data_IF_647076425509
#
_entry.id   IF_647076425509
#
_cell.length_a   1.000
_cell.length_b   1.000
_cell.length_c   1.000
_cell.angle_alpha   90.00
_cell.angle_beta   90.00
_cell.angle_gamma   90.00
#
_symmetry.space_group_name_H-M   'P 1'
#
loop_
_entity.id
_entity.type
_entity.pdbx_description
1 polymer ?
#
# COMPACT_ATOMS: atom_id res chain seq x y z
N UNK A 1 -34.86 4.30 6.46
CA UNK A 1 -33.88 4.94 8.18
C UNK A 1 -33.72 5.79 7.72
N UNK A 2 -34.66 6.71 8.16
CA UNK A 2 -34.33 8.12 8.02
C UNK A 2 -33.02 9.27 8.42
N UNK A 3 -32.29 10.08 7.45
CA UNK A 3 -31.78 10.60 7.82
C UNK A 3 -31.72 11.50 9.56
N UNK A 4 -33.20 11.88 10.23
CA UNK A 4 -33.30 12.05 11.17
C UNK A 4 -32.73 11.39 12.15
N UNK A 5 -32.91 10.71 12.23
CA UNK A 5 -33.06 9.52 13.17
C UNK A 5 -31.66 9.49 14.39
N UNK A 6 -30.67 10.11 13.59
CA UNK A 6 -29.39 9.99 14.49
C UNK A 6 -29.44 11.30 15.03
N UNK A 7 -29.25 12.57 14.70
CA UNK A 7 -29.71 13.99 15.28
C UNK A 7 -30.74 13.62 16.37
N UNK A 8 -31.91 12.95 15.84
CA UNK A 8 -33.11 12.57 16.95
C UNK A 8 -32.66 11.01 17.99
N UNK A 9 -31.48 10.38 17.89
CA UNK A 9 -30.91 9.74 18.90
C UNK A 9 -30.29 10.55 20.15
N UNK A 10 -29.16 11.57 19.79
CA UNK A 10 -28.74 12.87 20.53
C UNK A 10 -30.52 13.46 21.23
N UNK A 11 -31.57 13.63 20.87
CA UNK A 11 -32.95 14.25 21.47
C UNK A 11 -33.52 12.73 21.94
N UNK A 12 -32.99 11.79 22.39
CA UNK A 12 -34.16 10.76 23.26
C UNK A 12 -34.41 11.48 24.49
N UNK A 13 -35.64 11.79 24.97
CA UNK A 13 -35.80 12.79 26.20
C UNK A 13 -35.49 11.99 27.46
N UNK A 14 -34.79 12.19 28.38
CA UNK A 14 -34.25 11.74 29.56
C UNK A 14 -32.98 11.36 29.56
N UNK A 15 -32.09 11.52 28.27
CA UNK A 15 -30.51 11.04 28.49
C UNK A 15 -30.05 12.24 28.53
N UNK A 16 -29.10 12.30 29.98
CA UNK A 16 -28.18 13.46 30.30
C UNK A 16 -26.49 13.02 29.68
N UNK A 17 -26.38 13.28 28.51
CA UNK A 17 -25.15 13.06 27.86
C UNK A 17 -24.19 13.89 29.31
N UNK A 18 -23.11 13.09 30.18
CA UNK A 18 -22.10 13.36 31.23
C UNK A 18 -21.45 14.47 30.21
N UNK A 19 -20.73 14.59 29.04
CA UNK A 19 -19.94 15.27 28.45
C UNK A 19 -21.08 16.17 26.75
N UNK A 20 -21.81 16.21 26.92
CA UNK A 20 -22.49 17.04 25.31
C UNK A 20 -21.87 17.24 24.79
N UNK A 21 -20.44 18.06 24.71
CA UNK A 21 -19.93 18.56 23.69
C UNK A 21 -18.92 17.44 23.45
N UNK A 22 -18.52 16.36 23.79
CA UNK A 22 -17.87 15.56 23.83
C UNK A 22 -18.50 14.17 22.96
N UNK A 23 -20.05 14.07 22.96
CA UNK A 23 -20.74 13.17 22.36
C UNK A 23 -21.33 13.60 21.21
N UNK A 24 -21.67 15.06 21.25
CA UNK A 24 -22.06 15.65 20.24
C UNK A 24 -20.69 15.46 18.52
N UNK A 25 -19.47 15.64 19.01
CA UNK A 25 -18.45 15.06 18.40
C UNK A 25 -17.81 14.38 17.62
N UNK A 26 -18.44 13.43 18.93
CA UNK A 26 -18.56 12.10 18.62
C UNK A 26 -19.35 11.71 17.22
N UNK A 27 -20.76 12.14 17.51
CA UNK A 27 -21.50 11.58 16.16
C UNK A 27 -21.29 12.49 15.01
N UNK A 28 -20.56 13.79 15.00
CA UNK A 28 -19.76 14.28 13.86
C UNK A 28 -19.12 13.32 13.13
N UNK A 29 -17.72 12.84 14.32
CA UNK A 29 -17.63 11.77 13.56
C UNK A 29 -17.94 10.50 12.70
N UNK A 30 -18.86 10.02 13.33
CA UNK A 30 -19.49 9.12 12.97
C UNK A 30 -20.19 9.07 11.70
N UNK A 31 -21.04 10.58 11.29
CA UNK A 31 -21.38 11.26 10.08
C UNK A 31 -20.50 11.50 9.30
N UNK A 32 -19.49 11.63 9.55
CA UNK A 32 -18.16 12.11 8.63
C UNK A 32 -17.61 10.97 7.95
N UNK A 33 -17.84 9.60 8.87
CA UNK A 33 -17.20 8.41 8.57
C UNK A 33 -18.40 7.59 7.60
N UNK A 34 -19.42 8.17 7.65
CA UNK A 34 -20.73 7.32 6.90
C UNK A 34 -20.92 7.86 5.63
N UNK A 35 -20.49 9.36 5.72
CA UNK A 35 -20.31 10.28 4.67
C UNK A 35 -18.89 9.86 3.52
N UNK A 36 -17.99 9.31 4.58
CA UNK A 36 -16.85 8.56 3.27
C UNK A 36 -17.17 6.74 2.91
N UNK A 37 -17.71 6.57 3.64
CA UNK A 37 -17.95 5.23 3.29
C UNK A 37 -18.80 5.44 1.64
N UNK A 38 -19.69 6.07 2.04
CA UNK A 38 -20.90 6.31 0.52
C UNK A 38 -20.09 6.60 -0.54
N UNK A 39 -19.20 7.26 -0.44
CA UNK A 39 -18.16 7.55 -1.74
C UNK A 39 -17.13 6.66 -1.87
N UNK A 40 -17.30 5.57 -1.70
CA UNK A 40 -16.06 4.16 -1.69
C UNK A 40 -14.51 4.42 -1.08
N UNK A 41 -14.22 5.49 -0.08
CA UNK A 41 -13.57 5.41 0.49
C UNK A 41 -12.80 4.52 1.32
N UNK A 42 -11.74 3.76 1.39
CA UNK A 42 -11.16 2.78 2.23
C UNK A 42 -10.87 2.82 3.69
N UNK A 43 -11.50 1.55 4.45
CA UNK A 43 -11.81 1.78 5.81
C UNK A 43 -10.26 2.63 6.50
N UNK A 44 -9.27 1.95 6.17
CA UNK A 44 -8.20 2.56 6.25
C UNK A 44 -7.90 4.08 6.15
N UNK A 45 -8.30 4.67 5.67
CA UNK A 45 -8.21 5.91 5.19
C UNK A 45 -9.35 6.56 5.96
N UNK A 46 -10.74 5.97 6.38
CA UNK A 46 -11.60 6.61 7.45
C UNK A 46 -11.32 6.66 8.32
N UNK A 47 -10.19 5.82 9.05
CA UNK A 47 -9.62 5.61 10.47
C UNK A 47 -8.85 6.40 10.54
N UNK A 48 -7.98 6.89 9.20
CA UNK A 48 -6.55 7.87 9.63
C UNK A 48 -7.27 8.90 9.60
N UNK A 49 -8.16 9.56 8.90
CA UNK A 49 -8.71 11.20 8.95
C UNK A 49 -9.77 10.83 10.23
N UNK A 50 -10.57 10.03 10.74
CA UNK A 50 -11.03 10.09 12.21
C UNK A 50 -9.79 10.46 13.08
N UNK A 51 -8.67 9.58 13.26
CA UNK A 51 -7.40 9.80 14.20
C UNK A 51 -6.72 11.19 13.99
N UNK A 52 -7.04 11.77 12.90
CA UNK A 52 -6.29 13.05 12.19
C UNK A 52 -6.76 14.41 13.22
N UNK A 53 -8.60 14.02 12.74
CA UNK A 53 -9.30 14.98 13.57
C UNK A 53 -9.41 15.11 15.06
N UNK A 54 -9.49 13.54 15.78
CA UNK A 54 -9.18 13.57 16.94
C UNK A 54 -8.06 14.00 17.60
N UNK A 55 -7.12 13.95 16.70
CA UNK A 55 -5.26 14.29 17.34
C UNK A 55 -5.72 16.31 17.19
N UNK A 56 -6.33 16.74 16.49
CA UNK A 56 -6.41 17.87 16.29
C UNK A 56 -7.49 18.62 17.48
N UNK A 57 -8.38 18.17 17.66
CA UNK A 57 -9.28 18.21 18.78
C UNK A 57 -8.56 18.08 20.14
N UNK A 58 -7.30 17.09 20.51
CA UNK A 58 -7.18 16.66 21.67
C UNK A 58 -6.07 17.90 21.57
N UNK A 59 -5.20 18.32 21.02
CA UNK A 59 -4.37 19.88 20.21
C UNK A 59 -4.81 20.81 21.10
N UNK A 60 -6.15 21.27 20.38
CA UNK A 60 -6.84 22.14 21.31
C UNK A 60 -7.53 22.32 22.35
N UNK A 61 -7.80 21.01 23.16
CA UNK A 61 -8.74 21.15 23.74
C UNK A 61 -10.19 21.35 23.47
N UNK A 62 -10.77 21.76 22.99
CA UNK A 62 -11.76 22.70 22.32
C UNK A 62 -12.44 22.14 21.13
N UNK A 63 -13.49 22.29 20.68
CA UNK A 63 -14.29 21.38 19.79
C UNK A 63 -14.44 22.05 18.38
N UNK A 64 -15.53 21.72 17.57
CA UNK A 64 -15.21 22.52 15.71
C UNK A 64 -15.89 23.61 16.21
N UNK A 65 -17.17 24.26 17.02
CA UNK A 65 -17.85 25.30 16.95
C UNK A 65 -16.97 25.95 17.79
N UNK A 66 -15.59 25.72 18.21
CA UNK A 66 -14.65 26.85 19.10
C UNK A 66 -13.59 27.11 18.12
N UNK A 67 -13.11 26.19 17.31
CA UNK A 67 -11.78 26.45 16.76
C UNK A 67 -12.07 27.31 15.60
N UNK A 68 -10.44 27.85 16.02
CA UNK A 68 -10.25 29.46 14.91
C UNK A 68 -8.62 28.88 14.03
N UNK A 69 -8.62 30.00 13.71
CA UNK A 69 -7.55 29.86 12.36
C UNK A 69 -6.03 30.18 12.73
N UNK A 70 -5.84 30.49 14.32
CA UNK A 70 -4.63 30.15 15.19
C UNK A 70 -4.80 29.17 15.40
N UNK A 71 -5.35 28.06 15.77
CA UNK A 71 -5.11 26.87 16.44
C UNK A 71 -5.09 26.12 15.02
N UNK A 72 -5.00 26.02 13.79
CA UNK A 72 -4.36 25.62 12.67
C UNK A 72 -2.76 25.76 12.97
N UNK A 73 -2.31 27.35 13.10
CA UNK A 73 -1.02 27.75 12.63
C UNK A 73 -0.04 26.86 14.14
N UNK A 74 -0.82 27.11 15.15
CA UNK A 74 0.09 26.37 16.26
C UNK A 74 -0.01 24.91 16.15
N UNK A 75 -0.57 24.28 15.48
CA UNK A 75 -0.87 23.32 15.60
C UNK A 75 0.34 22.42 14.36
N UNK A 76 0.20 23.76 13.26
CA UNK A 76 1.32 23.45 12.41
C UNK A 76 2.63 23.49 12.99
N UNK A 77 3.00 24.44 13.67
CA UNK A 77 4.22 25.00 14.17
C UNK A 77 4.34 23.53 15.32
N UNK A 78 3.41 23.24 16.24
CA UNK A 78 4.00 22.53 17.09
C UNK A 78 4.15 20.77 16.86
N UNK A 79 3.78 20.57 15.65
CA UNK A 79 3.88 19.12 14.10
C UNK A 79 5.33 19.54 13.40
N UNK A 80 5.99 20.71 13.30
CA UNK A 80 6.51 21.10 12.49
C UNK A 80 7.89 21.04 13.76
N UNK A 81 8.11 21.62 14.81
CA UNK A 81 8.96 21.76 16.19
C UNK A 81 9.03 20.58 16.94
N UNK A 82 7.78 19.75 16.98
CA UNK A 82 8.67 18.63 18.09
C UNK A 82 9.43 18.02 17.76
N UNK A 83 10.06 16.84 19.49
CA UNK A 83 11.14 16.44 19.19
C UNK A 83 11.32 15.45 18.06
N UNK A 84 9.94 14.92 17.45
CA UNK A 84 9.84 14.61 15.99
C UNK A 84 9.36 15.43 14.87
N UNK A 85 10.26 16.28 14.18
CA UNK A 85 9.06 16.67 13.15
C UNK A 85 9.08 15.91 12.04
N UNK A 86 7.53 16.30 11.57
CA UNK A 86 6.50 15.39 11.04
C UNK A 86 7.41 16.22 9.51
N UNK A 87 7.45 15.38 8.55
CA UNK A 87 6.76 15.98 7.02
C UNK A 87 6.31 16.88 6.72
N UNK A 88 6.62 18.09 5.54
CA UNK A 88 5.57 19.07 5.58
C UNK A 88 4.26 18.47 4.70
N UNK A 89 4.49 16.71 4.00
CA UNK A 89 3.88 16.40 3.47
C UNK A 89 3.15 15.71 4.37
N UNK A 90 3.30 15.45 5.46
CA UNK A 90 2.61 14.87 6.34
C UNK A 90 1.63 15.83 7.02
N UNK A 91 1.80 17.20 7.16
CA UNK A 91 1.18 18.20 7.78
C UNK A 91 0.21 18.66 6.91
N UNK A 92 0.41 18.56 5.52
CA UNK A 92 -0.91 18.61 4.23
C UNK A 92 -1.78 17.61 4.66
N UNK A 93 -1.51 16.54 5.05
CA UNK A 93 -2.74 15.46 5.21
C UNK A 93 -3.34 15.73 5.66
N UNK A 94 -2.77 16.45 7.52
CA UNK A 94 -3.87 16.72 8.22
C UNK A 94 -4.92 18.24 7.86
N UNK A 95 -4.16 19.12 7.18
CA UNK A 95 -4.79 20.24 6.78
C UNK A 95 -5.84 20.00 5.68
N UNK A 96 -5.71 18.95 5.10
CA UNK A 96 -6.89 18.73 3.77
C UNK A 96 -7.64 17.46 4.72
N UNK A 97 -7.54 16.51 5.49
CA UNK A 97 -8.24 15.98 6.54
C UNK A 97 -9.26 16.96 7.26
N UNK A 98 -8.33 18.53 8.11
CA UNK A 98 -9.36 18.98 8.64
C UNK A 98 -10.25 19.61 8.16
N UNK A 99 -9.39 20.45 6.69
CA UNK A 99 -10.97 21.26 5.74
C UNK A 99 -11.67 20.16 5.20
N UNK A 100 -11.92 18.78 4.89
CA UNK A 100 -13.05 18.33 4.56
C UNK A 100 -13.96 17.64 5.99
N UNK A 101 -13.22 17.82 6.86
CA UNK A 101 -14.14 17.50 8.24
C UNK A 101 -14.69 18.66 8.03
N UNK A 102 -14.33 20.47 8.48
CA UNK A 102 -14.94 21.13 8.30
C UNK A 102 -16.10 21.45 7.52
N UNK A 103 -15.94 21.20 6.45
CA UNK A 103 -16.25 21.43 5.17
C UNK A 103 -17.80 20.38 5.46
N UNK A 104 -17.57 19.46 5.98
CA UNK A 104 -18.83 18.20 6.10
C UNK A 104 -19.89 18.80 7.00
N UNK A 105 -19.43 19.48 7.94
CA UNK A 105 -20.09 19.72 9.65
C UNK A 105 -20.34 21.53 9.05
N UNK A 106 -19.82 21.72 8.40
CA UNK A 106 -20.52 23.33 7.96
C UNK A 106 -21.42 23.66 6.84
N UNK A 107 -21.50 22.21 6.17
CA UNK A 107 -22.54 22.28 5.02
C UNK A 107 -23.82 21.76 5.85
N UNK A 108 -24.51 22.67 5.54
CA UNK A 108 -26.10 22.98 6.06
C UNK A 108 -26.97 21.58 5.92
N UNK A 109 -26.91 21.36 4.71
CA UNK A 109 -27.76 19.67 4.25
C UNK A 109 -26.98 18.67 5.75
N UNK A 110 -26.52 18.50 6.29
CA UNK A 110 -26.28 17.95 7.36
C UNK A 110 -26.73 18.21 9.09
N UNK A 111 -27.26 19.14 8.62
CA UNK A 111 -28.21 20.09 10.15
C UNK A 111 -26.90 20.47 11.19
N UNK A 112 -25.65 20.04 11.24
CA UNK A 112 -24.76 20.15 12.60
C UNK A 112 -24.98 21.63 12.84
N UNK A 113 -24.76 22.38 11.60
CA UNK A 113 -25.07 24.07 12.29
C UNK A 113 -25.99 24.83 13.25
N UNK A 114 -26.89 24.26 12.18
CA UNK A 114 -28.27 24.76 13.32
C UNK A 114 -28.23 23.44 14.62
N UNK A 115 -27.37 22.67 14.87
CA UNK A 115 -27.57 21.55 16.03
C UNK A 115 -26.47 22.33 17.26
N UNK A 116 -25.34 22.65 16.69
CA UNK A 116 -24.27 23.38 17.58
C UNK A 116 -25.02 24.63 17.78
N UNK A 117 -25.47 25.95 17.31
CA UNK A 117 -26.15 26.81 17.23
C UNK A 117 -27.01 26.59 18.81
N UNK A 118 -28.11 25.54 18.74
CA UNK A 118 -29.32 25.48 19.34
C UNK A 118 -28.62 24.91 20.85
N UNK A 119 -27.48 24.11 20.70
CA UNK A 119 -26.64 23.22 22.27
C UNK A 119 -25.57 24.37 22.54
N UNK A 120 -24.93 25.19 21.93
CA UNK A 120 -23.81 25.80 22.46
C UNK A 120 -23.94 27.25 22.23
N UNK A 121 -24.71 27.55 21.08
CA UNK A 121 -24.63 28.85 20.93
C UNK A 121 -23.45 29.51 19.79
N UNK A 122 -22.85 28.81 19.48
CA UNK A 122 -21.48 28.83 18.03
C UNK A 122 -21.65 27.71 17.18
N UNK A 123 -21.29 28.05 16.15
CA UNK A 123 -21.24 27.24 15.15
C UNK A 123 -19.62 27.00 14.47
N UNK A 124 -19.79 25.79 14.01
CA UNK A 124 -18.48 25.41 13.46
C UNK A 124 -18.17 26.11 12.15
N UNK A 125 -16.76 26.27 11.97
CA UNK A 125 -16.37 27.32 10.50
C UNK A 125 -15.40 26.24 9.85
N UNK A 126 -15.30 27.08 8.51
CA UNK A 126 -14.13 26.71 8.21
C UNK A 126 -12.35 27.24 8.89
N UNK A 127 -11.75 27.14 8.85
CA UNK A 127 -10.42 27.51 10.02
C UNK A 127 -9.24 27.32 8.70
N UNK A 128 -9.39 25.90 7.82
CA UNK A 128 -8.65 26.03 6.84
C UNK A 128 -8.54 26.66 5.93
N UNK A 129 -7.73 27.50 5.46
CA UNK A 129 -7.47 28.69 4.21
C UNK A 129 -6.28 28.46 3.68
N UNK A 130 -6.28 29.51 2.60
CA UNK A 130 -4.98 29.31 1.60
C UNK A 130 -3.90 29.71 2.74
N UNK A 131 -3.53 30.92 3.16
CA UNK A 131 -2.91 31.87 4.08
C UNK A 131 -2.27 30.75 4.81
N UNK A 132 -3.17 30.36 5.88
CA UNK A 132 -2.62 28.83 7.09
C UNK A 132 -2.02 27.58 6.61
N UNK A 133 -2.34 27.41 5.36
CA UNK A 133 -2.28 25.85 5.00
C UNK A 133 -1.37 25.86 4.06
N UNK A 134 -0.30 24.70 4.45
CA UNK A 134 0.84 24.16 3.48
C UNK A 134 0.55 23.99 2.14
N UNK A 135 0.68 24.74 1.54
CA UNK A 135 0.22 25.09 -0.89
C UNK A 135 1.00 23.23 -0.72
N UNK A 136 0.36 22.91 -2.36
CA UNK A 136 0.55 21.61 -3.04
C UNK A 136 1.25 22.31 -3.87
N UNK A 137 2.54 23.17 -4.14
CA UNK A 137 3.41 23.79 -4.95
C UNK A 137 3.99 23.14 -5.95
N UNK A 138 4.20 21.90 -5.82
CA UNK A 138 4.64 20.84 -6.57
C UNK A 138 4.47 20.01 -6.78
N UNK A 139 4.10 18.77 -8.01
CA UNK A 139 4.04 17.76 -8.23
C UNK A 139 4.24 16.67 -7.37
N UNK A 140 5.91 17.29 -7.53
CA UNK A 140 7.06 16.09 -6.96
C UNK A 140 7.42 16.78 -5.76
N UNK A 141 7.21 15.84 -4.77
CA UNK A 141 8.52 16.12 -3.19
C UNK A 141 9.02 14.82 -2.73
N UNK A 142 9.94 14.62 -4.19
CA UNK A 142 10.85 13.62 -3.91
C UNK A 142 12.05 14.48 -2.63
N UNK A 143 12.24 14.02 -1.81
CA UNK A 143 13.86 13.99 -1.21
C UNK A 143 14.83 13.98 -1.87
N UNK A 144 15.63 14.54 -2.05
CA UNK A 144 17.11 14.91 -3.09
C UNK A 144 17.41 13.16 -2.84
N UNK A 145 18.00 13.12 -1.32
CA UNK A 145 18.57 11.19 -0.73
C UNK A 145 17.72 10.44 -1.23
N UNK A 146 16.74 10.21 -2.10
CA UNK A 146 16.30 9.05 -2.45
C UNK A 146 16.38 9.38 -4.11
N UNK A 147 17.56 9.21 -4.76
CA UNK A 147 18.47 9.08 -6.21
C UNK A 147 17.91 7.30 -6.64
N UNK A 148 17.61 7.37 -8.01
CA UNK A 148 17.60 6.43 -8.64
C UNK A 148 19.48 5.71 -8.13
N UNK A 149 19.17 4.40 -8.00
CA UNK A 149 20.70 3.28 -7.95
C UNK A 149 21.15 3.45 -9.83
N UNK A 150 22.72 3.53 -9.66
CA UNK A 150 23.03 3.60 -10.93
C UNK A 150 23.27 1.86 -11.42
N UNK A 151 24.21 1.79 -12.61
CA UNK A 151 24.23 -0.18 -12.57
C UNK A 151 24.63 -0.86 -12.22
N UNK A 152 26.24 -0.11 -11.64
CA UNK A 152 26.75 -0.85 -11.30
C UNK A 152 26.36 -1.37 -9.46
N UNK A 153 25.57 -0.14 -9.11
CA UNK A 153 25.18 -0.70 -7.57
C UNK A 153 23.70 -1.18 -7.58
N UNK A 154 23.35 -1.46 -8.91
CA UNK A 154 21.89 -2.19 -9.28
C UNK A 154 22.29 -3.68 -9.22
N UNK A 155 23.54 -3.53 -10.10
CA UNK A 155 23.95 -5.34 -9.95
C UNK A 155 24.43 -5.87 -9.32
N UNK A 156 25.61 -5.13 -8.20
CA UNK A 156 25.98 -5.60 -6.91
C UNK A 156 24.66 -5.66 -5.92
N UNK A 157 23.37 -5.27 -5.81
CA UNK A 157 22.20 -5.16 -5.36
C UNK A 157 21.80 -6.74 -5.73
N UNK A 158 21.74 -7.10 -6.88
CA UNK A 158 21.50 -8.26 -7.69
C UNK A 158 22.24 -9.69 -7.36
N UNK A 159 23.58 -9.19 -7.32
CA UNK A 159 24.44 -10.32 -6.78
C UNK A 159 24.31 -10.77 -5.15
N UNK A 160 24.36 -9.57 -4.24
CA UNK A 160 24.03 -10.13 -3.21
C UNK A 160 22.18 -10.55 -2.68
N UNK A 161 21.85 -10.84 -3.96
CA UNK A 161 20.35 -11.02 -3.22
C UNK A 161 20.30 -12.49 -4.03
N UNK A 162 21.47 -12.63 -4.92
CA UNK A 162 21.41 -14.25 -5.52
C UNK A 162 22.40 -14.78 -4.58
N UNK A 163 23.51 -14.22 -4.08
CA UNK A 163 24.61 -15.09 -3.88
C UNK A 163 23.81 -15.32 -1.84
N UNK A 164 22.86 -14.34 -1.43
CA UNK A 164 22.30 -14.73 -0.29
C UNK A 164 21.34 -16.38 -0.61
N UNK A 165 20.80 -16.38 -1.99
CA UNK A 165 20.27 -18.04 -2.17
C UNK A 165 21.35 -18.96 -2.06
N UNK A 166 22.33 -18.85 -2.61
CA UNK A 166 23.17 -19.50 -2.43
C UNK A 166 23.85 -19.98 -1.58
N UNK A 167 24.43 -18.94 -0.43
CA UNK A 167 24.48 -19.34 0.63
C UNK A 167 23.49 -20.27 1.81
N UNK A 168 22.56 -19.60 1.17
CA UNK A 168 21.35 -20.95 2.08
C UNK A 168 21.04 -22.28 1.43
N UNK A 169 20.88 -22.23 0.02
CA UNK A 169 21.17 -23.62 -0.85
C UNK A 169 22.30 -24.55 -0.03
N UNK A 170 23.57 -24.13 0.14
CA UNK A 170 24.98 -24.60 0.07
C UNK A 170 24.68 -25.24 1.87
N UNK A 171 24.25 -24.02 2.33
CA UNK A 171 23.59 -24.62 3.86
C UNK A 171 22.53 -25.63 4.06
N UNK A 172 22.28 -26.16 3.52
CA UNK A 172 21.33 -27.08 3.00
C UNK A 172 19.63 -26.26 4.21
N UNK A 173 19.41 -25.01 4.49
CA UNK A 173 18.27 -24.44 5.23
C UNK A 173 17.31 -24.35 4.77
N UNK A 174 15.81 -24.31 5.22
CA UNK A 174 14.83 -24.30 4.97
C UNK A 174 14.53 -22.59 4.18
N UNK A 175 15.00 -22.22 4.70
CA UNK A 175 15.00 -20.84 3.80
C UNK A 175 15.40 -20.29 2.62
N UNK A 176 16.12 -21.36 1.93
CA UNK A 176 16.75 -21.08 0.63
C UNK A 176 15.14 -20.61 -0.16
N UNK A 177 14.33 -21.31 -0.23
CA UNK A 177 13.04 -20.95 -0.98
C UNK A 177 12.72 -19.82 -0.59
N UNK A 178 12.48 -18.78 0.39
CA UNK A 178 12.18 -17.79 0.02
C UNK A 178 13.25 -16.48 0.43
N UNK A 179 14.50 -16.64 0.03
CA UNK A 179 15.47 -16.21 -0.35
C UNK A 179 15.12 -15.67 -1.88
N UNK A 180 15.54 -16.88 -2.67
CA UNK A 180 14.56 -17.23 -3.51
C UNK A 180 13.58 -16.39 -4.47
N UNK A 181 12.62 -16.78 -3.60
CA UNK A 181 11.45 -15.65 -3.82
C UNK A 181 11.87 -14.10 -3.60
N UNK A 182 12.27 -14.07 -2.49
CA UNK A 182 12.94 -12.39 -2.23
C UNK A 182 13.44 -11.68 -3.42
N UNK A 183 14.30 -12.78 -3.80
CA UNK A 183 15.82 -11.68 -4.88
C UNK A 183 14.56 -12.18 -6.21
N UNK A 184 13.68 -12.96 -6.57
CA UNK A 184 13.13 -12.70 -7.87
C UNK A 184 12.04 -11.38 -7.62
N UNK A 185 11.20 -11.33 -6.59
CA UNK A 185 10.50 -10.32 -6.37
C UNK A 185 11.20 -9.13 -6.57
N UNK A 186 12.54 -8.73 -6.04
CA UNK A 186 13.04 -7.69 -6.36
C UNK A 186 13.53 -7.57 -7.80
N UNK A 187 14.02 -8.56 -8.59
CA UNK A 187 14.55 -8.36 -9.91
C UNK A 187 13.32 -8.57 -10.50
N UNK A 188 12.12 -8.88 -10.55
CA UNK A 188 10.51 -8.22 -10.54
C UNK A 188 10.32 -6.91 -10.93
N UNK A 189 10.02 -6.85 -9.58
CA UNK A 189 9.92 -5.39 -9.39
C UNK A 189 10.51 -4.00 -10.27
N UNK A 190 12.09 -4.59 -10.49
CA UNK A 190 13.01 -3.84 -10.92
C UNK A 190 12.49 -3.68 -12.37
N UNK A 191 12.90 -4.68 -13.17
CA UNK A 191 12.33 -5.04 -14.85
C UNK A 191 11.31 -4.39 -14.95
N UNK A 192 9.88 -4.25 -14.28
CA UNK A 192 8.88 -3.34 -15.40
C UNK A 192 8.77 -2.72 -14.03
N UNK A 193 9.69 -1.71 -13.14
CA UNK A 193 8.86 -0.68 -12.60
C UNK A 193 7.27 -0.87 -11.64
N UNK A 194 7.40 -1.62 -11.15
CA UNK A 194 6.15 -2.27 -10.46
C UNK A 194 6.27 -1.56 -8.61
N UNK A 195 4.90 -1.42 -8.47
CA UNK A 195 4.10 -1.06 -7.19
C UNK A 195 3.87 -2.04 -6.35
N UNK A 196 4.88 -2.55 -5.26
CA UNK A 196 4.54 -3.21 -4.36
C UNK A 196 3.17 -3.88 -4.82
N UNK A 197 1.96 -3.07 -4.14
CA UNK A 197 0.80 -4.37 -4.31
C UNK A 197 0.14 -4.56 -6.16
N UNK A 198 1.33 -4.00 -7.05
CA UNK A 198 1.11 -4.25 -8.29
C UNK A 198 1.91 -5.85 -8.12
N UNK A 199 2.75 -5.91 -7.77
CA UNK A 199 3.87 -7.29 -7.82
C UNK A 199 3.17 -8.10 -6.94
N UNK A 200 2.47 -8.16 -5.80
CA UNK A 200 1.84 -9.18 -5.16
C UNK A 200 0.74 -9.27 -5.61
N UNK A 201 0.05 -8.97 -6.54
CA UNK A 201 -1.61 -9.50 -7.28
C UNK A 201 -0.68 -9.81 -8.78
N UNK A 202 0.44 -10.08 -9.19
CA UNK A 202 0.81 -10.80 -9.92
C UNK A 202 0.73 -12.43 -10.63
N UNK A 203 -0.35 -12.90 -11.91
CA UNK A 203 -0.09 -14.31 -11.92
C UNK A 203 0.46 -14.16 -12.80
N UNK A 204 1.00 -15.91 -13.15
CA UNK A 204 1.96 -16.26 -14.76
C UNK A 204 1.02 -16.29 -15.86
N UNK A 205 -0.66 -15.85 -15.85
CA UNK A 205 -1.31 -15.48 -16.61
C UNK A 205 -1.28 -13.97 -17.19
N UNK A 206 -0.21 -13.55 -16.66
CA UNK A 206 -0.03 -11.70 -16.74
C UNK A 206 1.31 -11.07 -17.44
N UNK A 207 1.57 -12.77 -17.76
CA UNK A 207 3.26 -12.37 -18.42
C UNK A 207 2.44 -12.46 -19.88
N UNK A 208 2.98 -11.65 -20.95
CA UNK A 208 2.58 -11.53 -22.19
C UNK A 208 4.00 -11.68 -23.55
N UNK A 209 3.72 -11.91 -24.74
CA UNK A 209 4.65 -11.33 -25.83
C UNK A 209 4.46 -10.55 -26.46
N UNK A 210 5.59 -10.21 -27.09
CA UNK A 210 5.54 -8.31 -28.12
C UNK A 210 5.98 -9.01 -28.95
N UNK A 211 4.71 -8.54 -30.09
CA UNK A 211 5.94 -9.19 -31.62
C UNK A 211 6.66 -7.79 -31.72
N UNK A 212 6.91 -6.47 -31.45
CA UNK A 212 7.80 -6.21 -31.31
C UNK A 212 9.01 -6.00 -30.50
N UNK A 213 9.22 -6.93 -29.71
CA UNK A 213 10.41 -7.10 -28.63
C UNK A 213 9.81 -8.91 -28.60
N UNK A 214 10.29 -9.59 -29.99
CA UNK A 214 10.33 -11.29 -29.93
C UNK A 214 11.47 -11.84 -28.81
N UNK A 215 12.46 -11.32 -28.76
CA UNK A 215 13.50 -11.72 -27.83
C UNK A 215 13.22 -12.09 -26.84
N UNK A 216 12.77 -11.47 -25.89
CA UNK A 216 11.93 -11.75 -24.18
C UNK A 216 10.31 -12.94 -24.37
N UNK A 217 10.18 -13.50 -25.61
CA UNK A 217 9.08 -14.32 -25.54
C UNK A 217 8.13 -13.68 -24.75
N UNK A 218 7.83 -14.88 -24.13
CA UNK A 218 6.12 -14.48 -23.10
C UNK A 218 6.67 -13.30 -21.87
N UNK A 219 7.44 -12.74 -21.94
CA UNK A 219 8.02 -12.36 -20.74
C UNK A 219 7.94 -10.90 -21.05
N UNK A 220 8.06 -10.20 -22.50
CA UNK A 220 8.29 -9.01 -23.35
C UNK A 220 7.26 -8.08 -22.54
N UNK A 221 5.61 -7.88 -21.92
CA UNK A 221 4.92 -6.91 -21.37
C UNK A 221 4.78 -7.88 -19.95
N UNK A 222 4.26 -7.17 -19.00
CA UNK A 222 3.18 -7.46 -18.17
C UNK A 222 1.57 -6.83 -18.34
N UNK A 223 1.04 -7.84 -18.06
CA UNK A 223 -0.55 -6.97 -17.68
C UNK A 223 -0.83 -6.85 -16.20
N UNK A 224 -0.78 -5.92 -15.81
CA UNK A 224 -0.98 -5.26 -14.13
C UNK A 224 -2.81 -5.42 -14.57
N UNK A 225 -2.89 -5.97 -13.54
CA UNK A 225 -4.66 -6.03 -13.44
C UNK A 225 -4.88 -5.19 -11.62
N UNK A 226 -4.08 -5.09 -11.28
CA UNK A 226 -3.72 -4.20 -9.85
C UNK A 226 -3.89 -3.17 -9.58
N UNK A 227 -3.35 -1.86 -10.93
CA UNK A 227 -2.53 -0.75 -10.15
C UNK A 227 -3.41 0.20 -9.63
N UNK A 228 -2.54 0.92 -9.53
CA UNK A 228 -3.35 2.30 -8.48
C UNK A 228 -4.59 3.01 -8.82
N UNK A 229 -6.02 2.71 -8.07
CA UNK A 229 -7.02 2.86 -8.37
C UNK A 229 -6.79 4.95 -8.14
N UNK A 230 -7.92 5.35 -8.52
CA UNK A 230 -8.31 7.14 -8.48
C UNK A 230 -9.13 6.72 -7.59
N UNK A 231 -9.99 7.95 -7.15
CA UNK A 231 -10.23 8.39 -5.72
C UNK A 231 -12.01 7.20 -5.84
N UNK A 232 -11.97 6.32 -5.53
CA UNK A 232 -13.09 5.47 -5.65
C UNK A 232 -13.36 5.00 -6.60
N UNK A 233 -11.95 4.70 -7.44
CA UNK A 233 -12.05 3.62 -8.90
C UNK A 233 -11.76 2.81 -8.39
N UNK A 234 -12.23 1.41 -9.21
CA UNK A 234 -11.59 0.28 -9.38
C UNK A 234 -9.68 0.37 -10.02
N UNK A 235 -9.55 -0.81 -9.48
CA UNK A 235 -8.10 -0.79 -9.53
C UNK A 235 -7.79 -0.06 -11.54
N UNK A 236 -6.53 0.25 -11.73
CA UNK A 236 -6.45 0.51 -13.25
C UNK A 236 -5.62 -0.78 -13.55
N UNK A 237 -6.34 -0.95 -14.74
CA UNK A 237 -5.38 -1.49 -15.80
C UNK A 237 -4.22 -0.96 -16.42
N UNK A 238 -2.97 -1.58 -16.30
CA UNK A 238 -2.15 -1.09 -17.97
C UNK A 238 -1.04 -2.20 -18.21
N UNK A 239 -0.60 -1.78 -19.27
CA UNK A 239 0.68 -3.08 -19.23
C UNK A 239 1.99 -2.18 -19.51
N UNK A 240 2.81 -2.83 -19.01
CA UNK A 240 4.04 -2.64 -19.13
C UNK A 240 5.31 -2.72 -19.65
N UNK A 241 5.96 -2.59 -20.31
CA UNK A 241 6.93 -3.68 -20.99
C UNK A 241 8.11 -3.44 -20.43
N UNK A 242 8.77 -4.79 -20.96
CA UNK A 242 10.22 -5.17 -19.99
C UNK A 242 11.03 -4.30 -20.36
N UNK A 243 11.99 -3.68 -19.32
CA UNK A 243 13.51 -2.77 -19.73
C UNK A 243 14.48 -3.42 -20.42
N UNK A 244 14.54 -3.05 -21.69
CA UNK A 244 15.73 -3.28 -22.12
C UNK A 244 16.98 -3.84 -21.43
N UNK A 245 17.30 -2.98 -20.79
CA UNK A 245 18.59 -3.02 -19.87
C UNK A 245 18.80 -4.50 -19.13
N UNK A 246 17.49 -5.39 -19.04
CA UNK A 246 17.36 -6.76 -18.74
C UNK A 246 18.16 -7.54 -19.79
N UNK A 247 18.92 -7.37 -20.16
CA UNK A 247 20.29 -8.44 -21.08
C UNK A 247 21.01 -8.90 -19.97
N UNK A 248 20.42 -9.63 -18.69
CA UNK A 248 21.42 -10.42 -18.26
C UNK A 248 21.93 -11.29 -19.21
N UNK A 249 23.19 -11.61 -19.25
CA UNK A 249 23.91 -12.15 -20.30
C UNK A 249 23.17 -13.49 -20.12
N UNK A 250 22.69 -14.24 -21.56
CA UNK A 250 22.65 -15.48 -22.13
C UNK A 250 21.65 -16.49 -20.63
N UNK A 251 21.39 -15.92 -19.53
CA UNK A 251 21.22 -17.24 -18.70
C UNK A 251 19.86 -17.11 -17.57
N UNK A 252 19.20 -15.68 -17.46
CA UNK A 252 19.10 -14.76 -16.67
C UNK A 252 17.58 -14.67 -16.34
N UNK A 253 16.75 -14.39 -17.60
CA UNK A 253 15.40 -14.04 -17.48
C UNK A 253 14.61 -14.97 -17.91
N UNK A 254 15.07 -15.54 -19.10
CA UNK A 254 14.58 -17.43 -19.50
C UNK A 254 14.25 -18.16 -18.56
N UNK A 255 15.26 -18.06 -17.66
CA UNK A 255 15.71 -19.66 -16.56
C UNK A 255 14.74 -19.20 -15.44
N UNK A 256 14.55 -17.98 -15.06
CA UNK A 256 13.58 -18.00 -13.96
C UNK A 256 12.71 -18.23 -13.88
N UNK A 257 11.73 -18.19 -14.62
CA UNK A 257 10.35 -18.37 -14.77
C UNK A 257 10.33 -19.95 -14.81
N UNK A 258 11.28 -20.42 -15.54
CA UNK A 258 11.14 -21.93 -16.00
C UNK A 258 12.03 -22.79 -14.80
N UNK A 259 12.85 -22.63 -14.22
CA UNK A 259 12.64 -22.86 -12.64
C UNK A 259 11.80 -22.84 -12.00
N UNK A 260 11.38 -22.00 -11.83
CA UNK A 260 10.00 -21.63 -10.77
C UNK A 260 9.04 -22.32 -11.24
N UNK A 261 8.53 -22.62 -12.76
CA UNK A 261 7.62 -23.56 -13.36
C UNK A 261 8.08 -25.21 -13.31
N UNK A 262 8.89 -25.41 -13.01
CA UNK A 262 9.66 -26.90 -12.69
C UNK A 262 9.31 -27.54 -11.90
N UNK A 263 9.89 -26.37 -10.72
CA UNK A 263 9.88 -26.96 -9.39
C UNK A 263 8.12 -26.92 -8.76
N UNK A 264 7.38 -25.77 -9.94
CA UNK A 264 6.02 -26.28 -9.14
C UNK A 264 4.98 -27.52 -9.88
N UNK A 265 5.48 -27.66 -11.48
CA UNK A 265 4.89 -28.72 -11.90
C UNK A 265 5.57 -30.08 -11.66
N UNK A 266 6.83 -29.73 -11.19
CA UNK A 266 7.02 -31.38 -10.62
C UNK A 266 6.84 -31.74 -9.29
N UNK A 267 5.24 -31.96 -8.87
CA UNK A 267 4.89 -33.02 -8.03
C UNK A 267 5.27 -34.41 -7.64
N UNK A 268 6.89 -34.52 -8.03
CA UNK A 268 7.37 -35.92 -7.90
C UNK A 268 7.61 -35.82 -6.28
N UNK A 269 7.34 -36.50 -5.35
CA UNK A 269 8.00 -36.41 -3.93
C UNK A 269 9.56 -36.55 -4.14
N UNK A 270 10.07 -35.41 -3.81
CA UNK A 270 11.00 -35.31 -3.25
C UNK A 270 11.48 -36.35 -2.03
N UNK A 271 11.74 -37.94 -2.04
CA UNK A 271 11.77 -38.63 -1.44
C UNK A 271 14.07 -38.16 -1.78
N UNK A 272 14.39 -37.49 -0.53
CA UNK A 272 15.37 -37.28 -0.29
C UNK A 272 16.33 -38.81 0.49
N UNK A 273 16.37 -39.61 -0.70
CA UNK A 273 16.83 -40.99 -0.24
C UNK A 273 18.73 -40.62 0.07
N UNK A 274 18.78 -40.72 1.34
CA UNK A 274 20.24 -40.77 1.85
C UNK A 274 20.59 -41.94 1.44
N UNK A 275 22.01 -41.83 0.87
CA UNK A 275 23.04 -42.64 0.81
C UNK A 275 24.39 -42.18 0.92
N UNK A 276 25.25 -42.82 2.02
CA UNK A 276 26.59 -43.52 2.54
C UNK A 276 26.26 -44.13 3.28
N UNK A 277 26.24 -45.59 2.98
CA UNK A 277 27.85 -46.38 3.55
C UNK A 277 27.83 -48.03 2.83
N UNK A 278 28.86 -48.24 2.19
CA UNK A 278 29.58 -49.70 2.21
C UNK A 278 29.83 -50.08 1.22
N UNK A 279 31.19 -50.57 0.34
CA UNK A 279 32.02 -51.16 0.04
C UNK A 279 31.21 -52.07 -1.35
N UNK A 280 32.18 -52.71 -1.81
CA UNK A 280 32.58 -52.88 -3.37
C UNK A 280 32.18 -54.10 -3.53
N UNK A 281 31.83 -53.91 -5.25
CA UNK A 281 32.35 -55.67 -6.27
C UNK A 281 30.95 -56.11 -6.65
N UNK A 282 31.41 -56.24 -8.15
CA UNK A 282 30.96 -56.97 -9.10
C UNK A 282 30.50 -56.19 -10.45
N UNK A 283 30.83 -56.41 -11.45
CA UNK A 283 30.41 -56.20 -12.73
C UNK A 283 29.25 -56.79 -13.33
N UNK A 284 28.96 -56.29 -14.98
CA UNK A 284 27.51 -55.90 -15.09
C UNK A 284 26.56 -56.83 -16.01
N UNK A 285 25.39 -56.34 -16.04
CA UNK A 285 24.43 -56.93 -17.58
C UNK A 285 23.18 -56.09 -17.43
N UNK A 286 23.02 -55.64 -18.45
CA UNK A 286 22.01 -55.72 -19.50
C UNK A 286 20.79 -54.72 -19.11
N UNK A 287 20.19 -53.97 -20.09
CA UNK A 287 18.89 -53.90 -21.02
C UNK A 287 18.10 -53.70 -19.87
N UNK A 288 16.74 -52.71 -20.39
CA UNK A 288 15.65 -52.52 -21.25
C UNK A 288 15.52 -51.51 -21.24
N UNK A 289 14.61 -51.20 -22.03
CA UNK A 289 13.97 -49.98 -22.98
C UNK A 289 12.70 -49.72 -21.84
N UNK A 290 11.80 -48.86 -21.59
CA UNK A 290 10.67 -48.57 -21.81
C UNK A 290 10.21 -46.80 -21.45
N UNK A 291 9.63 -46.69 -22.69
CA UNK A 291 8.70 -45.94 -23.69
C UNK A 291 7.53 -45.82 -22.59
N UNK A 292 6.87 -44.78 -22.15
CA UNK A 292 5.64 -43.96 -21.75
C UNK A 292 5.20 -42.61 -21.08
N UNK A 293 5.29 -41.11 -22.27
CA UNK A 293 3.74 -40.93 -22.60
C UNK A 293 3.14 -39.84 -21.62
N UNK A 294 2.40 -39.05 -22.01
CA UNK A 294 1.84 -37.99 -21.40
C UNK A 294 0.66 -38.07 -21.03
N UNK A 295 0.47 -37.09 -19.89
CA UNK A 295 -1.14 -36.94 -19.86
C UNK A 295 -0.58 -35.16 -19.26
#
# INVERSE_FOLDING_TARGET
>A
MDRSDEVLSLRSRGVVLLNEPAAVFGAMLEGFARQQTSRGLASQTILVRRWQVERFQRFTETYPWQWLPGDVEDFTTHLLSGARPLARSTVRIYHLTIRAFLNFVTDQRYGWVAECRSRFGAVPTQVCFEWNTVAHTADFEGRPGRRPLDYDELEALFAVADGRVDELVGQGRKGALAALRDAQLLKTTYAWGLRRREVLGLDLVDLRSNPKAPQWGSFALIHVRHGKSSKGSIPKRRSVLSLPEFEVGDRGSTDLCREGSRSVSSGRESRIVADRAGHPGGLPVSGSTVRAVAR
#
